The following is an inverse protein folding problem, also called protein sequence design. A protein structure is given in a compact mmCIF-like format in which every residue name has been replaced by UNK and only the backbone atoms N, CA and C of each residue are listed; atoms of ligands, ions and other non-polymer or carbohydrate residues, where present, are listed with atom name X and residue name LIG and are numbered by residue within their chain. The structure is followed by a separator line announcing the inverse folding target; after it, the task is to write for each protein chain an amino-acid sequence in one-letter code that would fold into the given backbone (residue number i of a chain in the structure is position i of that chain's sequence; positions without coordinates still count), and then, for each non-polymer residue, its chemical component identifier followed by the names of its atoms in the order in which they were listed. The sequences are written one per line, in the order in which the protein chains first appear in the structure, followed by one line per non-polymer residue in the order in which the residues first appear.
data_IF_633323875436
#
_entry.id   IF_633323875436
#
_cell.length_a   1.000
_cell.length_b   1.000
_cell.length_c   1.000
_cell.angle_alpha   90.00
_cell.angle_beta   90.00
_cell.angle_gamma   90.00
#
_symmetry.space_group_name_H-M   'P 1'
#
loop_
_entity.id
_entity.type
_entity.pdbx_description
1 polymer ?
#
# COMPACT_ATOMS: atom_id res chain seq x y z
N UNK A 1 -17.95 -21.61 53.34
CA UNK A 1 -16.27 -21.99 53.15
C UNK A 1 -16.36 -22.97 52.73
N UNK A 2 -16.14 -23.39 51.41
CA UNK A 2 -14.96 -22.34 51.23
C UNK A 2 -14.90 -22.34 49.66
N UNK A 3 -14.45 -20.95 49.55
CA UNK A 3 -13.57 -20.23 48.14
C UNK A 3 -12.37 -20.76 48.11
N UNK A 4 -12.14 -21.66 47.31
CA UNK A 4 -10.50 -21.74 47.22
C UNK A 4 -10.16 -21.00 45.80
N UNK A 5 -9.91 -19.72 45.90
CA UNK A 5 -9.03 -18.79 44.97
C UNK A 5 -8.00 -19.74 44.54
N UNK A 6 -8.08 -20.01 43.18
CA UNK A 6 -6.83 -19.60 42.55
C UNK A 6 -6.15 -18.98 42.03
N UNK A 7 -5.03 -18.93 42.94
CA UNK A 7 -3.92 -18.36 42.75
C UNK A 7 -3.21 -18.41 41.60
N UNK A 8 -2.94 -17.18 40.21
CA UNK A 8 -2.79 -17.02 39.23
C UNK A 8 -1.41 -16.16 39.42
N UNK A 9 -0.40 -17.25 40.03
CA UNK A 9 0.95 -17.67 39.98
C UNK A 9 1.62 -17.63 38.31
N UNK A 10 1.43 -15.99 37.95
CA UNK A 10 2.25 -16.68 36.38
C UNK A 10 3.81 -17.24 36.67
N UNK A 11 3.87 -18.42 35.31
CA UNK A 11 4.81 -19.47 35.69
C UNK A 11 6.43 -18.30 35.12
N UNK A 12 7.02 -18.11 36.37
CA UNK A 12 8.72 -17.20 36.25
C UNK A 12 9.47 -17.87 35.41
N UNK A 13 9.14 -19.12 34.76
CA UNK A 13 10.15 -19.69 33.81
C UNK A 13 9.41 -18.84 32.35
N UNK A 14 8.24 -18.68 32.15
CA UNK A 14 7.54 -17.89 31.27
C UNK A 14 7.96 -16.52 30.92
N UNK A 15 7.95 -15.48 32.54
CA UNK A 15 8.23 -14.12 32.44
C UNK A 15 9.55 -14.21 32.08
N UNK A 16 10.40 -15.40 32.36
CA UNK A 16 12.10 -14.93 32.11
C UNK A 16 12.22 -15.17 30.51
N UNK A 17 12.02 -16.03 29.75
CA UNK A 17 11.50 -16.31 28.83
C UNK A 17 11.34 -15.09 28.18
N UNK A 18 10.21 -14.68 28.10
CA UNK A 18 9.79 -12.92 27.10
C UNK A 18 10.74 -12.00 27.79
N UNK A 19 11.38 -11.86 28.67
CA UNK A 19 12.60 -11.16 29.03
C UNK A 19 13.31 -10.82 28.25
N UNK A 20 13.89 -13.07 27.92
CA UNK A 20 15.31 -12.60 26.79
C UNK A 20 14.79 -12.76 25.56
N UNK A 21 13.87 -12.94 25.14
CA UNK A 21 13.12 -12.58 23.96
C UNK A 21 13.43 -11.18 23.84
N UNK A 22 12.55 -10.57 24.18
CA UNK A 22 12.32 -8.34 24.19
C UNK A 22 13.52 -7.85 23.65
N UNK A 23 14.77 -8.86 24.90
CA UNK A 23 16.14 -7.73 25.04
C UNK A 23 17.04 -8.90 23.66
N UNK A 24 16.85 -9.71 23.48
CA UNK A 24 16.94 -10.06 21.83
C UNK A 24 16.62 -9.46 20.75
N UNK A 25 15.08 -8.54 20.86
CA UNK A 25 14.76 -8.11 19.73
C UNK A 25 15.12 -6.56 19.97
N UNK A 26 14.99 -6.03 21.24
CA UNK A 26 15.56 -4.70 21.30
C UNK A 26 17.59 -4.91 20.69
N UNK A 27 17.81 -5.50 20.94
CA UNK A 27 19.58 -5.59 20.58
C UNK A 27 19.89 -6.23 18.81
N UNK A 28 18.41 -6.54 18.27
CA UNK A 28 18.32 -6.82 16.56
C UNK A 28 17.80 -5.42 15.95
N UNK A 29 16.76 -4.72 16.56
CA UNK A 29 16.14 -3.35 16.43
C UNK A 29 17.32 -2.48 16.57
N UNK A 30 18.37 -2.23 17.36
CA UNK A 30 19.36 -1.70 17.65
C UNK A 30 20.49 -1.75 16.29
N UNK A 31 20.57 -3.04 15.73
CA UNK A 31 21.87 -3.42 15.15
C UNK A 31 21.23 -3.12 13.59
N UNK A 32 20.45 -3.11 13.22
CA UNK A 32 19.57 -2.82 12.27
C UNK A 32 19.57 -1.02 12.23
N UNK A 33 19.09 -0.43 13.25
CA UNK A 33 19.04 1.25 12.84
C UNK A 33 20.63 1.32 12.97
N UNK A 34 21.70 0.99 13.20
CA UNK A 34 23.06 0.91 13.39
C UNK A 34 23.48 0.40 11.96
N UNK A 35 22.62 -0.20 11.28
CA UNK A 35 23.38 -0.48 9.69
C UNK A 35 24.31 -1.74 9.61
N UNK A 36 23.94 -2.67 10.55
CA UNK A 36 24.85 -3.72 10.46
C UNK A 36 23.94 -4.64 9.75
N UNK A 37 24.77 -5.44 8.77
CA UNK A 37 24.25 -6.61 7.79
C UNK A 37 24.05 -7.47 8.89
N UNK A 38 22.34 -7.81 8.71
CA UNK A 38 22.29 -9.16 9.77
C UNK A 38 21.77 -10.12 8.70
N UNK A 39 21.63 -11.56 9.10
CA UNK A 39 21.51 -12.92 8.48
C UNK A 39 20.10 -12.64 7.95
N UNK A 40 19.83 -12.85 7.35
CA UNK A 40 17.69 -13.35 7.03
C UNK A 40 18.23 -14.49 8.02
N UNK A 41 18.72 -15.40 8.11
CA UNK A 41 18.18 -16.70 9.15
C UNK A 41 17.78 -16.10 10.59
N UNK A 42 18.82 -15.67 11.09
CA UNK A 42 18.92 -14.81 12.48
C UNK A 42 17.48 -13.83 12.73
N UNK A 43 17.02 -12.82 11.92
CA UNK A 43 16.11 -12.37 11.78
C UNK A 43 15.11 -13.34 11.89
N UNK A 44 14.83 -14.49 10.92
CA UNK A 44 13.28 -14.73 10.81
C UNK A 44 13.76 -15.57 12.21
N UNK A 45 14.09 -16.45 12.63
CA UNK A 45 14.58 -16.92 14.00
C UNK A 45 14.00 -16.18 14.90
N UNK A 46 14.72 -14.87 15.24
CA UNK A 46 14.02 -14.50 16.42
C UNK A 46 12.09 -13.64 16.22
N UNK A 47 12.08 -13.46 14.59
CA UNK A 47 10.66 -12.99 15.18
C UNK A 47 10.08 -14.38 14.90
N UNK A 48 10.37 -15.21 14.49
CA UNK A 48 9.15 -16.61 14.61
C UNK A 48 9.32 -16.95 16.30
N UNK A 49 10.44 -16.56 17.08
CA UNK A 49 10.31 -16.39 18.71
C UNK A 49 9.08 -15.77 19.37
N UNK A 50 8.94 -14.48 18.51
CA UNK A 50 8.31 -13.63 18.95
C UNK A 50 7.33 -13.94 18.64
N UNK A 51 6.87 -14.45 17.49
CA UNK A 51 5.70 -15.07 17.14
C UNK A 51 4.66 -15.98 18.14
N UNK A 52 5.58 -17.02 17.86
CA UNK A 52 5.13 -17.85 18.70
C UNK A 52 4.88 -17.62 20.33
N UNK A 53 5.20 -16.71 21.06
CA UNK A 53 5.26 -16.32 22.32
C UNK A 53 4.08 -15.55 22.17
N UNK A 54 3.61 -14.98 21.02
CA UNK A 54 2.28 -13.66 20.78
C UNK A 54 1.02 -15.01 20.89
N UNK A 55 1.34 -15.76 20.26
CA UNK A 55 -0.08 -16.80 19.95
C UNK A 55 0.33 -17.78 21.28
N UNK A 56 1.09 -18.19 22.06
CA UNK A 56 0.91 -18.65 23.33
C UNK A 56 0.43 -17.97 24.32
N UNK A 57 0.86 -16.75 24.68
CA UNK A 57 0.95 -16.52 25.84
C UNK A 57 -0.96 -15.41 25.68
N UNK A 58 -1.54 -15.70 26.59
CA UNK A 58 -3.02 -14.71 26.85
C UNK A 58 -2.73 -13.46 27.60
N UNK A 59 -1.52 -13.10 27.76
CA UNK A 59 -1.13 -11.33 28.06
C UNK A 59 -0.91 -11.21 27.12
N UNK A 60 -1.19 -9.19 26.83
CA UNK A 60 -1.11 -8.81 26.17
C UNK A 60 0.52 -7.91 26.31
N UNK A 61 1.11 -8.46 25.06
CA UNK A 61 2.75 -8.43 25.10
C UNK A 61 3.47 -7.32 24.01
N UNK A 62 2.35 -5.98 24.52
CA UNK A 62 2.95 -4.65 23.79
C UNK A 62 4.43 -4.55 23.06
N UNK A 63 5.29 -5.14 23.92
CA UNK A 63 6.39 -4.28 23.21
C UNK A 63 7.20 -5.40 22.26
N UNK A 64 6.93 -6.23 22.53
CA UNK A 64 6.86 -8.03 21.46
C UNK A 64 6.27 -7.79 20.27
N UNK A 65 4.97 -7.35 19.91
CA UNK A 65 3.96 -7.12 19.06
C UNK A 65 4.56 -5.58 18.36
N UNK A 66 5.14 -5.14 19.39
CA UNK A 66 6.08 -3.84 18.74
C UNK A 66 6.99 -4.17 17.87
N UNK A 67 7.77 -5.28 18.48
CA UNK A 67 9.75 -5.22 17.82
C UNK A 67 9.39 -6.02 16.37
N UNK A 68 8.21 -7.29 16.38
CA UNK A 68 7.64 -7.94 15.31
C UNK A 68 7.14 -7.28 14.30
N UNK A 69 6.40 -6.01 14.32
CA UNK A 69 6.22 -4.59 13.54
C UNK A 69 7.52 -4.33 13.35
N UNK A 70 8.12 -3.10 14.07
CA UNK A 70 9.14 -2.46 13.85
C UNK A 70 10.39 -2.94 13.06
N UNK A 71 10.49 -3.72 13.30
CA UNK A 71 11.84 -4.35 12.91
C UNK A 71 11.73 -4.98 11.10
N UNK A 72 10.86 -5.56 10.09
CA UNK A 72 10.37 -5.67 9.22
C UNK A 72 10.39 -3.72 8.32
N UNK A 73 9.61 -2.99 9.40
CA UNK A 73 9.69 -1.65 8.88
C UNK A 73 10.91 -0.95 8.87
N UNK A 74 11.81 -1.15 9.25
CA UNK A 74 12.97 -0.45 9.86
C UNK A 74 13.81 -1.07 8.40
N UNK A 75 13.95 -1.97 8.06
CA UNK A 75 15.01 -3.01 7.27
C UNK A 75 13.89 -2.77 5.71
N UNK A 76 12.41 -2.84 5.86
CA UNK A 76 11.92 -1.76 4.66
C UNK A 76 12.44 -2.66 2.94
N UNK A 77 12.40 -4.15 3.21
CA UNK A 77 13.35 -4.74 2.06
C UNK A 77 12.03 -5.70 1.75
N UNK A 78 11.89 -5.86 0.02
CA UNK A 78 11.04 -6.57 -0.50
C UNK A 78 10.70 -7.96 0.50
N UNK A 79 12.03 -8.65 0.71
CA UNK A 79 12.20 -9.78 1.63
C UNK A 79 11.53 -10.23 3.25
N UNK A 80 11.92 -8.95 3.59
CA UNK A 80 11.99 -8.84 4.70
C UNK A 80 10.11 -8.55 5.49
N UNK A 81 10.01 -7.20 4.25
CA UNK A 81 8.25 -6.86 4.08
C UNK A 81 7.23 -8.28 4.08
N UNK A 82 7.76 -9.28 2.88
CA UNK A 82 7.10 -10.47 2.85
C UNK A 82 7.11 -11.14 3.70
N UNK A 83 8.43 -11.32 4.29
CA UNK A 83 8.41 -12.29 5.59
C UNK A 83 7.46 -11.45 6.92
N UNK A 84 7.49 -10.47 7.61
CA UNK A 84 6.72 -9.95 7.80
C UNK A 84 5.50 -9.83 7.83
N UNK A 85 4.58 -9.72 7.02
CA UNK A 85 3.49 -10.00 6.51
C UNK A 85 2.76 -11.25 7.08
N UNK A 86 3.97 -12.27 6.21
CA UNK A 86 3.46 -13.93 6.49
C UNK A 86 3.48 -14.07 8.06
N UNK A 87 3.98 -13.71 9.22
CA UNK A 87 4.67 -13.88 10.59
C UNK A 87 3.32 -12.86 11.40
N UNK A 88 2.63 -11.51 10.75
CA UNK A 88 1.68 -11.25 11.37
C UNK A 88 0.07 -11.66 10.81
N UNK A 89 0.46 -12.36 10.17
CA UNK A 89 -1.30 -13.06 9.43
C UNK A 89 -1.30 -14.38 10.12
N UNK A 90 0.33 -14.96 10.44
CA UNK A 90 0.16 -16.20 11.38
C UNK A 90 -0.65 -15.61 12.49
N UNK A 91 -0.02 -14.70 13.26
CA UNK A 91 -0.12 -14.66 14.96
C UNK A 91 -1.52 -13.98 14.47
N UNK A 92 -2.32 -13.08 14.11
CA UNK A 92 -3.31 -12.95 13.87
C UNK A 92 -5.02 -13.93 13.77
N UNK A 93 -4.32 -14.88 13.13
CA UNK A 93 -5.46 -16.05 12.79
C UNK A 93 -5.04 -17.15 13.76
N UNK A 94 -3.96 -17.11 14.87
CA UNK A 94 -3.45 -18.02 16.24
C UNK A 94 -4.44 -17.81 17.15
N UNK A 95 -4.40 -16.14 17.33
CA UNK A 95 -4.64 -15.06 18.19
C UNK A 95 -4.97 -14.08 18.24
N UNK A 96 -6.58 -13.57 17.81
CA UNK A 96 -7.46 -12.25 17.45
C UNK A 96 -7.31 -11.58 18.02
N UNK A 97 -6.93 -11.94 19.73
CA UNK A 97 -7.11 -10.99 20.61
C UNK A 97 -6.11 -9.31 19.97
N UNK A 98 -4.70 -10.50 19.58
CA UNK A 98 -3.39 -9.30 19.27
C UNK A 98 -3.80 -8.50 17.63
N UNK A 99 -4.92 -8.73 16.92
CA UNK A 99 -5.19 -8.55 15.92
C UNK A 99 -4.96 -6.71 15.81
N UNK A 100 -5.91 -6.30 16.89
CA UNK A 100 -6.25 -5.06 16.72
C UNK A 100 -4.82 -4.53 17.57
N UNK A 101 -4.15 -4.81 18.15
CA UNK A 101 -2.78 -4.49 18.67
C UNK A 101 -1.84 -4.24 17.41
N UNK A 102 -1.38 -5.46 16.18
CA UNK A 102 -0.57 -5.54 15.12
C UNK A 102 -1.00 -4.41 14.29
N UNK A 103 -2.48 -4.41 13.76
CA UNK A 103 -2.66 -3.76 12.90
C UNK A 103 -2.67 -1.93 13.22
N UNK A 104 -2.57 -1.72 14.70
CA UNK A 104 -2.31 -0.59 15.15
C UNK A 104 -0.65 -0.31 14.76
N UNK A 105 0.10 -1.05 15.51
CA UNK A 105 1.43 -1.05 14.85
C UNK A 105 2.17 -1.24 13.57
N UNK A 106 1.46 -1.52 12.79
CA UNK A 106 1.56 -1.52 11.63
C UNK A 106 1.50 -0.32 11.08
N UNK A 107 0.19 0.38 11.09
CA UNK A 107 -0.54 1.60 10.94
C UNK A 107 0.50 2.60 11.03
N UNK A 108 1.30 2.64 12.50
CA UNK A 108 2.05 3.36 13.14
C UNK A 108 3.48 3.15 12.36
N UNK A 109 4.15 2.34 12.36
CA UNK A 109 5.21 1.70 11.65
C UNK A 109 4.97 2.21 9.41
N UNK A 110 3.83 2.16 9.36
CA UNK A 110 3.55 2.58 8.10
C UNK A 110 3.64 4.26 7.98
N UNK A 111 2.90 4.94 9.06
CA UNK A 111 2.68 6.21 9.05
C UNK A 111 4.21 6.69 8.98
N UNK A 112 5.15 6.45 10.24
CA UNK A 112 6.86 6.34 9.97
C UNK A 112 7.11 6.04 9.11
N UNK A 113 6.90 5.54 8.12
CA UNK A 113 7.75 5.36 6.53
C UNK A 113 6.90 6.64 5.99
N UNK A 114 6.31 7.00 6.16
CA UNK A 114 6.50 8.30 5.41
C UNK A 114 6.58 9.57 5.53
N UNK A 115 6.98 9.23 7.10
CA UNK A 115 7.70 10.45 7.51
C UNK A 115 9.15 10.66 7.53
N UNK A 116 9.42 9.02 7.44
CA UNK A 116 11.30 9.11 7.03
C UNK A 116 11.76 8.75 5.46
N UNK A 117 10.53 9.32 5.11
CA UNK A 117 10.58 9.36 3.44
C UNK A 117 11.01 8.22 2.46
N UNK A 118 10.62 6.93 2.80
CA UNK A 118 11.21 5.63 2.69
C UNK A 118 10.66 5.56 1.75
N UNK A 119 11.42 4.84 0.08
CA UNK A 119 10.85 4.05 -0.89
C UNK A 119 10.13 5.25 -1.71
N UNK A 120 9.19 5.20 -2.12
CA UNK A 120 7.85 5.85 -2.93
C UNK A 120 8.02 7.39 -2.68
N UNK A 121 8.35 7.63 -1.22
CA UNK A 121 8.15 8.85 -0.70
C UNK A 121 9.45 9.47 -0.69
N UNK A 122 10.83 9.00 -0.89
CA UNK A 122 11.88 9.31 -1.27
C UNK A 122 11.73 10.47 -2.24
N UNK A 123 12.47 11.42 -2.29
CA UNK A 123 12.71 12.67 -3.46
C UNK A 123 13.56 12.04 -4.13
N UNK A 124 14.75 11.19 -4.04
CA UNK A 124 15.44 10.73 -4.57
C UNK A 124 14.98 9.25 -5.94
N UNK A 125 14.02 8.96 -5.42
CA UNK A 125 13.06 8.11 -6.44
C UNK A 125 12.02 8.64 -7.69
N UNK A 126 13.25 8.95 -8.27
CA UNK A 126 12.82 9.95 -9.45
C UNK A 126 13.36 8.99 -10.66
N UNK A 127 12.90 9.17 -12.17
CA UNK A 127 13.16 8.86 -13.45
C UNK A 127 13.74 9.97 -14.06
N UNK A 128 14.44 9.54 -14.40
CA UNK A 128 15.05 11.08 -15.19
C UNK A 128 14.67 11.28 -16.45
N UNK A 129 14.86 13.01 -17.12
CA UNK A 129 13.96 13.18 -18.23
C UNK A 129 15.36 12.75 -19.02
N UNK A 130 15.03 12.06 -20.13
CA UNK A 130 15.47 11.19 -21.23
C UNK A 130 16.39 12.63 -21.71
N UNK A 131 16.17 13.67 -22.26
CA UNK A 131 16.28 14.86 -22.97
C UNK A 131 17.88 15.69 -22.21
N UNK A 132 17.54 15.18 -20.74
CA UNK A 132 18.49 15.47 -19.83
C UNK A 132 19.58 14.98 -19.42
N UNK A 133 19.42 13.63 -20.02
CA UNK A 133 20.44 12.24 -19.70
C UNK A 133 21.56 12.28 -20.66
N UNK A 134 22.98 12.38 -20.26
CA UNK A 134 23.80 12.23 -21.75
C UNK A 134 23.59 11.68 -22.85
N UNK A 135 23.80 11.82 -23.89
CA UNK A 135 23.16 11.16 -25.15
C UNK A 135 24.53 10.01 -25.35
N UNK A 136 24.26 8.87 -25.10
CA UNK A 136 25.12 8.01 -25.48
C UNK A 136 24.91 7.55 -26.79
N UNK A 137 26.13 7.70 -28.07
CA UNK A 137 25.34 6.95 -29.40
C UNK A 137 25.65 5.56 -29.45
N UNK A 138 25.30 5.08 -28.67
CA UNK A 138 25.40 3.36 -28.15
C UNK A 138 23.73 2.30 -27.99
N UNK A 139 24.26 1.65 -28.78
CA UNK A 139 22.61 1.09 -28.22
C UNK A 139 22.05 0.66 -26.85
N UNK A 140 20.60 1.25 -26.80
CA UNK A 140 20.47 0.68 -25.45
C UNK A 140 21.29 -0.49 -24.83
N UNK A 141 21.36 -0.38 -23.26
CA UNK A 141 21.89 -1.73 -22.74
C UNK A 141 20.40 -2.15 -22.63
N UNK A 142 20.09 -3.63 -22.58
CA UNK A 142 19.11 -3.25 -22.03
C UNK A 142 19.15 -4.25 -20.98
N UNK A 143 20.09 -5.03 -20.35
CA UNK A 143 20.62 -5.20 -18.88
C UNK A 143 20.77 -4.30 -17.96
N UNK A 144 20.91 -2.92 -17.83
CA UNK A 144 21.31 -1.21 -16.96
C UNK A 144 19.64 -1.40 -17.31
N UNK A 145 18.82 -1.27 -18.17
CA UNK A 145 17.43 -0.91 -18.28
C UNK A 145 16.84 -1.98 -17.10
N UNK A 146 16.76 -3.60 -17.42
CA UNK A 146 16.37 -4.05 -16.54
C UNK A 146 16.84 -4.26 -14.85
N UNK A 147 17.86 -4.02 -14.99
CA UNK A 147 18.71 -4.02 -13.14
C UNK A 147 17.82 -2.35 -12.69
N UNK A 148 17.68 -1.41 -13.38
CA UNK A 148 16.91 -0.47 -12.99
C UNK A 148 15.45 -0.47 -12.68
N UNK A 149 14.81 -1.00 -13.53
CA UNK A 149 13.47 -1.41 -13.69
C UNK A 149 13.20 -2.37 -11.97
N UNK A 150 14.37 -3.08 -12.00
CA UNK A 150 14.32 -3.98 -10.65
C UNK A 150 14.63 -3.24 -9.48
N UNK A 151 15.23 -2.66 -9.42
CA UNK A 151 15.86 -1.83 -8.21
C UNK A 151 14.53 -1.18 -8.08
N UNK A 152 14.07 -0.32 -8.63
CA UNK A 152 12.46 0.47 -8.15
C UNK A 152 11.71 -0.39 -8.50
N UNK A 153 11.44 -1.69 -8.50
CA UNK A 153 10.16 -2.67 -8.30
C UNK A 153 10.32 -3.37 -6.89
N UNK A 154 11.81 -3.59 -6.26
CA UNK A 154 12.47 -3.98 -5.02
C UNK A 154 12.04 -2.57 -4.33
N UNK A 155 12.00 -1.04 -4.71
CA UNK A 155 11.70 -0.05 -3.64
C UNK A 155 9.99 -0.17 -3.56
N UNK A 156 9.37 -0.29 -4.72
CA UNK A 156 7.90 -0.49 -4.63
C UNK A 156 7.04 -1.54 -3.69
N UNK A 157 8.03 -2.96 -3.84
CA UNK A 157 7.24 -4.03 -3.67
C UNK A 157 6.63 -3.86 -1.90
N UNK A 158 7.82 -3.41 -1.05
CA UNK A 158 6.96 -3.35 0.26
C UNK A 158 5.84 -2.39 0.66
N UNK A 159 6.01 -1.43 -0.13
CA UNK A 159 4.83 -0.12 -0.29
C UNK A 159 3.39 -1.40 -0.66
N UNK A 160 3.19 -2.05 -1.76
CA UNK A 160 1.95 -2.63 -2.51
C UNK A 160 2.08 -4.13 -1.34
N UNK A 161 2.75 -4.71 -0.98
CA UNK A 161 2.41 -5.75 0.52
C UNK A 161 1.60 -5.21 1.60
N UNK A 162 2.18 -3.55 1.86
CA UNK A 162 1.38 -3.47 3.17
C UNK A 162 0.07 -3.00 2.57
N UNK A 163 0.15 -2.21 1.08
CA UNK A 163 -1.32 -1.82 1.50
C UNK A 163 -2.26 -3.25 0.79
N UNK A 164 -1.72 -4.61 -0.02
CA UNK A 164 -2.96 -5.61 -0.06
C UNK A 164 -2.95 -5.81 1.85
N UNK A 165 -2.10 -5.74 2.66
CA UNK A 165 -2.46 -6.19 3.67
C UNK A 165 -3.45 -5.48 4.68
N UNK A 166 -3.15 -4.07 4.00
CA UNK A 166 -4.34 -3.16 4.69
C UNK A 166 -5.50 -3.59 3.94
N UNK A 167 -5.41 -3.50 2.77
CA UNK A 167 -7.10 -3.91 1.99
C UNK A 167 -7.51 -4.81 2.61
N UNK A 168 -7.11 -5.61 2.64
CA UNK A 168 -7.65 -7.60 3.47
C UNK A 168 -8.12 -7.40 4.87
N UNK A 169 -7.32 -6.25 5.34
CA UNK A 169 -7.67 -6.09 7.21
C UNK A 169 -8.93 -5.40 6.90
N UNK A 170 -8.93 -4.29 6.66
CA UNK A 170 -9.59 -2.82 6.38
C UNK A 170 -10.93 -3.45 6.29
N UNK A 171 -11.56 -4.46 5.11
CA UNK A 171 -12.67 -5.14 4.46
C UNK A 171 -12.97 -6.02 5.70
N UNK A 172 -12.34 -6.72 6.32
CA UNK A 172 -12.74 -7.54 7.85
C UNK A 172 -13.12 -6.54 8.78
N UNK A 173 -12.03 -5.88 9.20
CA UNK A 173 -12.70 -5.03 10.20
C UNK A 173 -13.13 -3.93 10.40
N UNK A 174 -13.93 -2.93 9.46
CA UNK A 174 -14.47 -2.44 9.13
C UNK A 174 -16.20 -2.41 10.17
N UNK A 175 -16.49 -3.12 10.57
CA UNK A 175 -17.81 -3.19 11.46
C UNK A 175 -17.07 -3.40 13.08
N UNK A 176 -16.20 -4.03 13.19
CA UNK A 176 -16.03 -4.42 14.57
C UNK A 176 -14.99 -3.49 15.76
N UNK A 177 -14.47 -2.50 14.66
CA UNK A 177 -13.71 -1.52 16.20
C UNK A 177 -13.58 0.06 15.35
N UNK A 178 -14.10 0.46 15.80
CA UNK A 178 -14.39 2.12 15.58
C UNK A 178 -12.98 3.00 15.72
N UNK A 179 -12.20 2.44 16.81
CA UNK A 179 -10.97 2.69 16.95
C UNK A 179 -10.17 2.76 15.87
N UNK A 180 -9.99 1.47 15.83
CA UNK A 180 -8.81 0.88 14.51
C UNK A 180 -9.90 2.12 12.93
N UNK A 181 -10.94 2.27 12.68
CA UNK A 181 -10.94 3.05 11.60
C UNK A 181 -10.44 4.53 11.35
N UNK A 182 -10.75 5.12 12.64
CA UNK A 182 -10.12 6.09 13.30
C UNK A 182 -8.14 6.25 13.04
N UNK A 183 -7.20 4.84 13.44
CA UNK A 183 -5.92 4.93 13.30
C UNK A 183 -5.89 4.52 11.56
N UNK A 184 -6.39 3.60 10.63
CA UNK A 184 -6.40 4.02 9.09
C UNK A 184 -7.09 5.08 8.50
N UNK A 185 -8.04 5.76 8.75
CA UNK A 185 -8.41 6.89 8.48
C UNK A 185 -7.08 8.07 9.12
N UNK A 186 -6.44 8.20 10.14
CA UNK A 186 -5.31 9.13 10.13
C UNK A 186 -4.17 8.71 9.32
N UNK A 187 -3.48 7.86 9.32
CA UNK A 187 -2.85 7.25 8.49
C UNK A 187 -2.80 7.24 7.02
N UNK A 188 -3.85 6.99 6.70
CA UNK A 188 -4.45 7.33 5.08
C UNK A 188 -4.06 9.20 4.75
N UNK A 189 -4.80 9.50 5.57
CA UNK A 189 -4.86 11.20 5.63
C UNK A 189 -3.41 11.67 5.63
N UNK A 190 -2.36 11.20 6.39
CA UNK A 190 -0.80 11.77 6.24
C UNK A 190 0.23 11.16 5.05
N UNK A 191 -0.93 9.89 4.76
CA UNK A 191 0.18 9.12 3.39
C UNK A 191 -0.23 9.87 2.03
N UNK A 192 -1.49 10.56 1.99
CA UNK A 192 -2.39 11.38 1.27
C UNK A 192 -1.51 12.73 0.44
N UNK A 193 -1.33 13.17 1.98
CA UNK A 193 -0.49 13.94 2.06
C UNK A 193 1.06 14.05 1.66
N UNK A 194 1.47 13.24 2.00
CA UNK A 194 2.94 13.01 1.74
C UNK A 194 2.85 12.71 0.14
N UNK A 195 1.91 11.50 -0.83
CA UNK A 195 1.87 11.02 -1.55
C UNK A 195 1.68 12.33 -3.18
N UNK A 196 1.05 13.82 -2.54
CA UNK A 196 1.20 15.01 -3.70
C UNK A 196 2.85 15.64 -4.10
N UNK A 197 3.27 15.06 -2.80
CA UNK A 197 4.93 15.78 -2.88
C UNK A 197 6.10 14.30 -4.12
N UNK A 198 5.40 13.47 -4.51
CA UNK A 198 6.40 12.63 -5.24
C UNK A 198 6.45 12.68 -6.54
N UNK A 199 7.79 12.15 -7.04
CA UNK A 199 8.00 12.78 -8.13
C UNK A 199 7.92 12.01 -9.66
N UNK A 200 6.64 10.81 -9.38
CA UNK A 200 5.87 10.37 -10.25
C UNK A 200 6.71 9.35 -11.14
N UNK A 201 7.30 8.61 -10.24
CA UNK A 201 8.57 7.59 -11.14
C UNK A 201 7.24 6.69 -11.96
N UNK A 202 7.37 6.77 -13.09
CA UNK A 202 6.32 5.82 -14.27
C UNK A 202 6.12 4.08 -13.36
N UNK A 203 6.81 3.87 -12.81
CA UNK A 203 6.41 2.71 -12.33
C UNK A 203 5.78 2.41 -10.95
N UNK A 204 5.84 3.43 -10.07
CA UNK A 204 5.09 3.81 -9.04
C UNK A 204 3.45 4.32 -9.08
N UNK A 205 3.25 3.84 -10.21
CA UNK A 205 1.80 4.69 -10.64
C UNK A 205 0.41 3.20 -10.10
N UNK A 206 0.91 1.78 -10.25
CA UNK A 206 0.02 0.96 -9.36
C UNK A 206 -0.21 1.59 -7.97
N UNK A 207 1.36 1.86 -7.08
CA UNK A 207 1.28 1.86 -5.51
C UNK A 207 0.22 3.24 -5.79
N UNK A 208 0.51 4.38 -6.15
CA UNK A 208 -0.04 5.60 -6.13
C UNK A 208 -1.74 5.35 -6.44
N UNK A 209 -2.21 5.20 -6.98
CA UNK A 209 -3.73 4.68 -7.21
C UNK A 209 -4.47 3.60 -6.30
N UNK A 210 -3.30 2.82 -5.93
CA UNK A 210 -4.05 1.16 -4.76
C UNK A 210 -4.19 2.65 -3.08
N UNK A 211 -2.43 3.70 -3.04
CA UNK A 211 -3.45 4.24 -1.70
C UNK A 211 -4.17 5.24 -2.14
N UNK A 212 -4.80 6.15 -3.41
CA UNK A 212 -6.32 6.52 -3.26
C UNK A 212 -7.26 5.64 -2.98
N UNK A 213 -7.18 4.33 -4.28
CA UNK A 213 -8.34 3.47 -3.70
C UNK A 213 -8.55 3.44 -2.67
N UNK A 214 -7.40 2.92 -1.42
CA UNK A 214 -7.69 2.43 0.17
C UNK A 214 -8.19 3.71 0.12
N UNK A 215 -8.15 5.18 0.36
CA UNK A 215 -8.45 6.31 0.91
C UNK A 215 -9.68 6.09 0.22
N UNK A 216 -10.16 5.73 -0.61
CA UNK A 216 -11.58 5.99 -1.13
C UNK A 216 -12.79 4.97 -0.36
N UNK A 217 -12.25 3.46 -0.27
CA UNK A 217 -12.79 2.73 0.55
C UNK A 217 -13.09 2.87 2.13
N UNK A 218 -12.16 3.83 2.57
CA UNK A 218 -12.07 3.71 4.11
C UNK A 218 -13.05 5.13 4.19
N UNK A 219 -13.16 6.27 3.22
CA UNK A 219 -14.01 7.23 3.21
C UNK A 219 -15.40 6.80 3.06
N UNK A 220 -15.89 5.46 2.21
CA UNK A 220 -16.98 5.19 1.93
C UNK A 220 -17.34 4.43 3.10
N UNK A 221 -16.68 3.88 3.81
CA UNK A 221 -17.51 2.51 5.02
C UNK A 221 -16.76 3.33 6.47
N UNK A 222 -16.07 4.79 6.31
CA UNK A 222 -16.09 5.30 7.60
C UNK A 222 -17.59 5.90 8.14
N UNK A 223 -18.19 5.50 9.27
CA UNK A 223 -19.54 5.19 9.85
C UNK A 223 -19.34 6.61 11.21
N UNK A 224 -17.76 6.53 11.77
CA UNK A 224 -17.21 7.36 13.06
C UNK A 224 -17.14 8.22 12.86
N UNK A 225 -16.98 9.33 11.58
CA UNK A 225 -16.43 10.43 11.22
C UNK A 225 -17.13 11.31 11.28
N UNK A 226 -17.25 12.61 11.68
CA UNK A 226 -17.89 13.85 11.18
C UNK A 226 -17.40 13.95 9.44
N UNK A 227 -19.26 14.98 9.31
CA UNK A 227 -19.42 15.07 7.81
C UNK A 227 -17.99 16.00 7.73
N UNK A 228 -17.59 17.09 8.46
CA UNK A 228 -16.26 18.00 8.17
C UNK A 228 -14.86 16.76 7.88
N UNK A 229 -14.55 15.99 8.26
CA UNK A 229 -13.76 14.76 8.38
C UNK A 229 -13.39 14.34 7.58
N UNK A 230 -14.79 13.83 6.81
CA UNK A 230 -15.05 12.91 5.58
C UNK A 230 -14.72 14.05 4.13
N UNK A 231 -15.36 14.94 4.45
CA UNK A 231 -15.00 16.36 3.19
C UNK A 231 -13.76 16.78 3.45
N UNK A 232 -12.77 16.73 4.22
CA UNK A 232 -11.41 17.05 3.92
C UNK A 232 -10.47 16.16 3.77
N UNK A 233 -11.08 14.61 3.54
CA UNK A 233 -10.69 13.47 3.42
C UNK A 233 -10.78 13.14 2.21
N UNK A 234 -11.90 13.49 1.60
CA UNK A 234 -12.16 13.44 -0.05
C UNK A 234 -11.28 14.56 -1.01
N UNK A 235 -11.01 15.64 -0.43
CA UNK A 235 -10.23 16.74 -1.11
C UNK A 235 -8.89 16.31 -1.08
N UNK A 236 -8.23 15.81 0.25
CA UNK A 236 -7.14 15.06 0.09
C UNK A 236 -7.00 14.13 -0.78
N UNK A 237 -8.36 12.63 -1.29
CA UNK A 237 -7.63 11.64 -1.82
C UNK A 237 -7.78 12.45 -3.14
N UNK A 238 -8.20 13.24 -3.81
CA UNK A 238 -8.63 13.81 -5.17
C UNK A 238 -6.81 15.11 -5.17
N UNK A 239 -6.87 15.55 -4.41
CA UNK A 239 -5.44 16.15 -4.68
C UNK A 239 -4.55 15.39 -4.58
N UNK A 240 -4.63 14.62 -3.64
CA UNK A 240 -3.23 13.32 -4.04
C UNK A 240 -3.66 12.60 -5.19
N UNK A 241 -4.74 12.60 -5.64
CA UNK A 241 -4.75 11.59 -7.24
C UNK A 241 -4.31 12.54 -8.22
N UNK A 242 -5.07 13.62 -8.27
CA UNK A 242 -4.77 14.76 -9.23
C UNK A 242 -3.20 14.89 -9.56
N UNK A 243 -2.84 14.88 -8.01
CA UNK A 243 -1.14 15.22 -7.83
C UNK A 243 -0.26 14.47 -9.08
N UNK A 244 -0.69 12.78 -9.55
CA UNK A 244 -0.35 11.96 -10.38
C UNK A 244 0.47 13.08 -11.84
N UNK A 245 -1.08 13.39 -12.54
CA UNK A 245 -1.29 13.88 -13.49
C UNK A 245 -0.91 15.92 -14.08
N UNK A 246 0.34 15.96 -12.30
CA UNK A 246 1.47 16.70 -13.27
C UNK A 246 2.47 16.77 -13.80
N UNK A 247 2.86 15.18 -13.42
CA UNK A 247 3.74 15.01 -14.11
C UNK A 247 3.56 14.33 -15.90
N UNK A 248 4.57 14.65 -16.44
CA UNK A 248 4.33 14.14 -18.66
C UNK A 248 4.03 12.69 -18.33
N UNK A 249 2.89 12.35 -19.23
CA UNK A 249 2.43 11.10 -19.22
C UNK A 249 3.68 10.45 -19.97
N UNK A 250 4.36 9.53 -18.95
CA UNK A 250 5.16 8.49 -19.40
C UNK A 250 5.01 6.49 -19.21
N UNK A 251 5.74 6.24 -19.86
CA UNK A 251 5.39 4.92 -20.50
C UNK A 251 5.90 3.82 -19.15
N UNK A 252 5.23 3.09 -18.54
CA UNK A 252 5.96 2.04 -17.90
C UNK A 252 7.10 1.11 -18.85
N UNK A 253 7.82 0.51 -18.10
CA UNK A 253 8.90 -0.21 -18.56
C UNK A 253 8.46 -1.21 -20.00
N UNK A 254 8.71 -1.15 -21.04
CA UNK A 254 7.57 -1.58 -22.37
C UNK A 254 7.22 -2.91 -22.26
N UNK A 255 7.75 -3.85 -21.45
CA UNK A 255 7.52 -5.53 -21.56
C UNK A 255 6.70 -6.37 -20.66
N UNK A 256 6.52 -5.42 -19.52
CA UNK A 256 5.23 -6.03 -18.42
C UNK A 256 3.68 -5.86 -18.88
N UNK A 257 3.31 -6.88 -19.45
CA UNK A 257 1.97 -7.00 -19.61
C UNK A 257 0.98 -7.10 -18.40
N UNK A 258 1.33 -8.04 -17.35
CA UNK A 258 0.83 -8.17 -16.41
C UNK A 258 1.15 -6.75 -15.33
N UNK A 259 1.73 -6.41 -15.59
CA UNK A 259 1.90 -4.40 -14.55
C UNK A 259 0.80 -3.32 -15.20
N UNK A 260 1.05 -3.32 -16.85
CA UNK A 260 0.03 -2.55 -17.19
C UNK A 260 -1.68 -3.07 -17.11
N UNK A 261 -1.34 -4.27 -16.98
CA UNK A 261 -3.18 -4.96 -16.12
C UNK A 261 -3.03 -4.39 -15.00
N UNK A 262 -2.39 -4.50 -14.49
CA UNK A 262 -2.65 -4.24 -13.00
C UNK A 262 -2.89 -2.73 -12.78
N UNK A 263 -1.95 -1.96 -13.30
CA UNK A 263 -2.58 -0.19 -13.63
C UNK A 263 -4.00 -0.14 -14.07
N UNK A 264 -4.44 -1.11 -15.23
CA UNK A 264 -5.15 -0.33 -15.99
C UNK A 264 -6.55 -0.90 -14.81
N UNK A 265 -6.52 -2.19 -14.16
CA UNK A 265 -7.84 -2.54 -13.47
C UNK A 265 -7.50 -1.29 -11.90
N UNK A 266 -6.64 -1.15 -11.47
CA UNK A 266 -6.19 -0.21 -9.98
C UNK A 266 -6.73 1.36 -10.47
N UNK A 267 -6.60 1.70 -11.78
CA UNK A 267 -7.30 2.64 -12.08
C UNK A 267 -9.21 2.79 -12.96
N UNK A 268 -9.43 1.14 -13.16
CA UNK A 268 -10.80 0.98 -13.35
C UNK A 268 -11.42 1.25 -11.87
N UNK A 269 -10.87 0.33 -10.57
CA UNK A 269 -11.42 0.31 -9.59
C UNK A 269 -11.86 1.70 -8.71
N UNK A 270 -10.30 2.56 -9.19
CA UNK A 270 -10.68 3.77 -8.54
C UNK A 270 -11.65 4.91 -9.29
N UNK A 271 -11.92 4.87 -10.76
CA UNK A 271 -13.03 5.51 -11.15
C UNK A 271 -14.47 4.94 -10.87
N UNK A 272 -14.33 3.37 -10.31
CA UNK A 272 -15.85 2.73 -9.92
C UNK A 272 -15.97 3.23 -8.42
N UNK A 273 -15.01 3.64 -7.91
CA UNK A 273 -14.57 4.19 -6.07
C UNK A 273 -15.32 5.48 -6.34
N UNK A 274 -14.43 5.87 -7.24
CA UNK A 274 -15.55 7.44 -7.11
C UNK A 274 -17.30 7.58 -7.59
N UNK A 275 -17.55 6.61 -8.41
CA UNK A 275 -18.72 6.34 -8.48
C UNK A 275 -19.88 6.56 -7.20
N UNK A 276 -19.43 6.06 -6.28
CA UNK A 276 -19.86 5.64 -4.89
C UNK A 276 -20.02 7.03 -3.75
N UNK A 277 -18.73 7.66 -4.13
CA UNK A 277 -18.61 8.85 -3.01
C UNK A 277 -18.99 10.24 -3.33
N UNK A 278 -20.00 10.13 -5.00
CA UNK A 278 -20.13 10.88 -5.93
C UNK A 278 -20.44 12.07 -5.05
N UNK A 279 -22.23 11.54 -3.61
CA UNK A 279 -22.90 12.56 -2.74
C UNK A 279 -21.75 13.35 -2.36
N UNK A 280 -21.11 13.06 -1.72
CA UNK A 280 -19.43 13.96 -0.95
C UNK A 280 -19.00 15.08 -1.39
N UNK A 281 -19.31 15.13 -3.27
CA UNK A 281 -18.58 16.17 -3.98
C UNK A 281 -19.56 17.22 -4.25
N UNK A 282 -21.04 16.74 -3.99
CA UNK A 282 -22.03 17.71 -4.69
C UNK A 282 -23.03 18.24 -3.06
N UNK A 283 -22.37 18.09 -2.05
CA UNK A 283 -22.57 18.81 -0.96
C UNK A 283 -21.54 19.76 -0.87
N UNK A 284 -22.35 21.02 -0.68
CA UNK A 284 -21.91 22.51 -0.19
C UNK A 284 -22.19 22.19 1.46
N UNK A 285 -20.62 21.75 2.18
CA UNK A 285 -20.61 21.90 3.35
C UNK A 285 -20.64 23.44 4.56
N UNK A 286 -21.80 24.21 4.28
CA UNK A 286 -21.65 25.59 4.77
C UNK A 286 -20.48 26.08 3.59
N UNK A 287 -19.48 27.26 4.40
CA UNK A 287 -18.92 27.94 3.19
C UNK A 287 -17.63 27.09 2.76
N UNK A 288 -17.96 25.77 2.47
CA UNK A 288 -16.54 24.61 1.84
C UNK A 288 -16.98 24.76 0.18
N UNK A 289 -15.75 24.79 -0.57
CA UNK A 289 -16.40 24.98 -1.99
C UNK A 289 -17.10 23.12 -2.64
N UNK A 290 -17.36 23.43 -3.75
CA UNK A 290 -17.76 21.48 -4.13
C UNK A 290 -16.72 21.30 -4.75
N UNK A 291 -16.60 20.02 -4.47
CA UNK A 291 -15.22 18.89 -4.72
C UNK A 291 -15.87 18.55 -6.52
N UNK A 292 -16.64 18.63 -6.82
CA UNK A 292 -17.26 18.04 -8.08
C UNK A 292 -16.61 18.23 -9.36
N UNK A 293 -15.74 19.61 -9.33
CA UNK A 293 -14.91 19.97 -10.66
C UNK A 293 -13.65 19.21 -10.57
N UNK A 294 -13.02 19.17 -9.07
CA UNK A 294 -11.68 17.96 -8.56
C UNK A 294 -12.20 16.84 -9.29
N UNK A 295 -12.96 16.35 -8.66
CA UNK A 295 -13.64 14.78 -9.27
C UNK A 295 -14.36 14.76 -10.46
N UNK A 296 -14.92 15.88 -11.12
CA UNK A 296 -15.14 15.19 -13.15
C UNK A 296 -13.42 15.25 -13.83
N UNK A 297 -12.88 16.24 -13.61
CA UNK A 297 -11.35 16.94 -14.02
C UNK A 297 -10.47 15.44 -13.78
N UNK A 298 -10.40 14.40 -12.42
CA UNK A 298 -10.01 13.45 -12.30
C UNK A 298 -10.11 12.31 -13.12
N UNK A 299 -11.80 12.11 -13.12
CA UNK A 299 -11.81 10.91 -14.03
C UNK A 299 -12.18 10.97 -15.44
N UNK A 300 -12.12 12.19 -15.87
CA UNK A 300 -11.39 12.44 -17.16
C UNK A 300 -9.79 12.24 -17.51
N UNK A 301 -9.18 12.52 -16.49
CA UNK A 301 -7.54 12.67 -16.55
C UNK A 301 -7.46 10.43 -16.41
N UNK A 302 -8.33 9.85 -15.32
CA UNK A 302 -8.15 8.39 -15.42
C UNK A 302 -8.61 8.26 -16.30
N UNK A 303 -9.71 8.56 -17.43
CA UNK A 303 -9.81 7.97 -18.40
C UNK A 303 -8.72 8.16 -19.55
N UNK A 304 -8.68 8.88 -19.92
CA UNK A 304 -7.68 9.29 -20.63
C UNK A 304 -6.36 8.28 -20.86
N UNK A 305 -5.89 8.18 -19.57
CA UNK A 305 -4.65 7.39 -19.17
C UNK A 305 -5.09 6.07 -18.93
N UNK A 306 -6.32 5.53 -18.83
CA UNK A 306 -6.52 3.88 -19.20
C UNK A 306 -6.90 3.92 -20.41
N UNK A 307 -7.28 4.66 -21.30
CA UNK A 307 -7.31 4.64 -22.79
C UNK A 307 -5.89 4.13 -23.55
N UNK A 308 -4.48 5.21 -23.32
CA UNK A 308 -3.70 4.90 -23.43
C UNK A 308 -2.32 3.59 -22.75
N UNK A 309 -3.45 3.54 -21.64
CA UNK A 309 -2.45 2.29 -21.51
C UNK A 309 -2.87 0.75 -22.54
N UNK A 310 -4.61 0.93 -22.23
CA UNK A 310 -5.12 0.40 -23.51
C UNK A 310 -4.44 -0.10 -24.96
N UNK A 311 -4.37 1.72 -25.76
CA UNK A 311 -3.84 1.10 -26.57
C UNK A 311 -2.06 0.43 -26.90
N UNK A 312 -1.67 0.61 -25.37
CA UNK A 312 -0.26 -0.03 -25.51
C UNK A 312 -0.78 -1.97 -25.24
N UNK A 313 -1.33 -2.29 -24.77
CA UNK A 313 -1.78 -3.27 -23.92
C UNK A 313 -2.14 -4.15 -25.22
N UNK A 314 -2.87 -3.76 -26.33
CA UNK A 314 -3.65 -3.77 -27.05
C UNK A 314 -3.19 -3.31 -28.76
N UNK A 315 -2.13 -2.77 -29.12
CA UNK A 315 -1.59 -2.10 -30.34
C UNK A 315 -2.16 -2.29 -31.95
N UNK A 316 -2.36 -3.94 -31.86
CA UNK A 316 -3.08 -4.44 -32.95
C UNK A 316 -4.44 -4.61 -32.77
N UNK A 317 -5.30 -4.62 -31.64
CA UNK A 317 -6.56 -4.93 -31.73
C UNK A 317 -7.49 -4.09 -32.55
N UNK A 318 -7.08 -2.86 -32.58
CA UNK A 318 -7.97 -1.74 -33.83
C UNK A 318 -8.20 -2.00 -34.75
N UNK A 319 -7.02 -2.89 -35.27
CA UNK A 319 -6.45 -3.49 -37.16
C UNK A 319 -8.01 -4.71 -37.16
N UNK A 320 -7.79 -5.66 -36.26
CA UNK A 320 -8.79 -6.59 -35.89
C UNK A 320 -10.41 -6.42 -36.55
N UNK A 321 -10.91 -5.07 -35.86
CA UNK A 321 -12.26 -4.60 -36.26
C UNK A 321 -12.38 -3.95 -37.52
N UNK A 322 -11.48 -3.77 -37.97
CA UNK A 322 -11.28 -3.19 -39.83
C UNK A 322 -11.29 -3.97 -40.62
N UNK A 323 -10.69 -5.35 -40.53
CA UNK A 323 -10.38 -6.30 -41.39
C UNK A 323 -11.36 -7.43 -41.20
N UNK A 324 -12.36 -7.30 -40.33
CA UNK A 324 -13.63 -8.44 -40.28
C UNK A 324 -14.72 -8.07 -41.00
N UNK A 325 -14.92 -6.54 -41.61
CA UNK A 325 -16.04 -6.04 -42.19
C UNK A 325 -15.92 -5.68 -43.39
N UNK A 326 -14.31 -6.63 -44.39
CA UNK A 326 -14.40 -6.61 -45.30
C UNK A 326 -14.56 -7.79 -46.44
N UNK A 327 -14.90 -8.81 -46.45
CA UNK A 327 -14.62 -10.25 -47.16
C UNK A 327 -15.45 -11.00 -46.48
N UNK A 328 -16.60 -11.49 -47.39
CA UNK A 328 -17.86 -12.94 -47.33
C UNK A 328 -18.85 -12.76 -47.46
N UNK A 329 -19.55 -11.66 -48.27
CA UNK A 329 -20.55 -11.85 -48.70
C UNK A 329 -21.20 -12.75 -49.97
N UNK A 330 -21.15 -13.81 -49.65
CA UNK A 330 -21.18 -14.70 -50.92
C UNK A 330 -23.08 -14.93 -50.76
N UNK A 331 -23.54 -14.36 -51.86
CA UNK A 331 -25.11 -14.57 -52.14
C UNK A 331 -24.80 -16.18 -52.16
N UNK A 332 -26.36 -16.33 -51.68
CA UNK A 332 -27.60 -17.52 -51.68
C UNK A 332 -28.12 -17.19 -53.20
N UNK A 333 -28.25 -17.62 -53.90
CA UNK A 333 -29.25 -17.52 -55.00
C UNK A 333 -29.21 -19.08 -55.39
N UNK A 334 -30.58 -19.49 -55.04
CA UNK A 334 -31.16 -21.04 -55.54
C UNK A 334 -31.11 -21.84 -54.94
#
# INVERSE_FOLDING_TARGET
MDQTAVDGTVDPYLERYIEVIENLLKQLSLRVSAGYDLSSHELHDALRKAAALLCRSDDDLPSIAHYLVDIPFRLFTKESIKFGVSIWLGVINENPKTESRILAEVASAWESTTLARKGIFNPAFNHPDPFFTAIELLPSDKTALLREQQRAQDVLSPHLRILQFFESHFNAIRLASPHLQRIFSRAISRTLVALQRTNGHPLSREVHFHIVLLGLRILQYSTTQSRTYKWKLKDQILSAALSWFRHPPRWSFGGNRLQLKAEDKVLKDVEDALKYTANLSSSNAGHRQSLRGKQELLQHLIENERMRLRVWLYPLEQEKKHYITGFGGKSQSE
#
